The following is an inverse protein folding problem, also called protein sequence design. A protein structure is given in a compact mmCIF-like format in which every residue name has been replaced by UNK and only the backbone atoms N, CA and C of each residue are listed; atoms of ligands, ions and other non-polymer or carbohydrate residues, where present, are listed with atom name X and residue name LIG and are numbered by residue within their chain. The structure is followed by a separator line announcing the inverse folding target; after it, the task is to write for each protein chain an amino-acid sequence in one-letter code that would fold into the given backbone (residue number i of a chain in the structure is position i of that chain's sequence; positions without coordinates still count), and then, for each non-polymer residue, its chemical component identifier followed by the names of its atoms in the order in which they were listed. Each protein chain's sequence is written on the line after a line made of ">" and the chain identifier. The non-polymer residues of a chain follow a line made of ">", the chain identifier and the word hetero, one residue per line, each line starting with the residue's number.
data_IF_206606695155
#
_entry.id   IF_206606695155
#
_cell.length_a   1.000
_cell.length_b   1.000
_cell.length_c   1.000
_cell.angle_alpha   90.00
_cell.angle_beta   90.00
_cell.angle_gamma   90.00
#
_symmetry.space_group_name_H-M   'P 1'
#
loop_
_entity.id
_entity.type
_entity.pdbx_description
1 polymer ?
#
# COMPACT_ATOMS: atom_id res chain seq x y z
N UNK A 1 -48.61 24.83 -33.02
CA UNK A 1 -48.23 25.97 -31.39
C UNK A 1 -46.42 24.76 -31.26
N UNK A 2 -45.83 25.52 -31.55
CA UNK A 2 -44.18 25.54 -31.02
C UNK A 2 -43.71 25.83 -29.72
N UNK A 3 -43.33 24.95 -28.49
CA UNK A 3 -42.27 25.52 -27.76
C UNK A 3 -41.28 23.65 -27.60
N UNK A 4 -40.37 24.59 -28.00
CA UNK A 4 -38.92 23.97 -27.86
C UNK A 4 -38.30 25.08 -27.21
N UNK A 5 -37.85 24.24 -25.73
CA UNK A 5 -37.02 25.16 -24.76
C UNK A 5 -35.53 24.74 -25.15
N UNK A 6 -34.93 25.64 -24.73
CA UNK A 6 -33.21 25.87 -25.60
C UNK A 6 -32.99 25.23 -23.97
N UNK A 7 -32.19 24.05 -23.61
CA UNK A 7 -30.90 24.31 -22.60
C UNK A 7 -29.60 24.83 -23.46
N UNK A 8 -29.55 25.99 -23.39
CA UNK A 8 -27.84 26.60 -23.58
C UNK A 8 -27.71 27.68 -22.03
N UNK A 9 -26.71 27.53 -21.26
CA UNK A 9 -26.20 28.10 -20.47
C UNK A 9 -26.57 29.51 -20.34
N UNK A 10 -25.82 29.88 -18.97
CA UNK A 10 -24.68 30.62 -18.50
C UNK A 10 -23.64 30.48 -17.76
N UNK A 11 -22.18 31.09 -17.75
CA UNK A 11 -21.59 30.19 -16.53
C UNK A 11 -21.59 31.93 -15.53
N UNK A 12 -21.36 31.12 -14.00
CA UNK A 12 -20.80 32.07 -13.52
C UNK A 12 -19.31 31.30 -12.75
N UNK A 13 -18.02 31.43 -13.00
CA UNK A 13 -16.82 31.28 -12.29
C UNK A 13 -17.11 32.35 -11.15
N UNK A 14 -17.17 31.58 -10.17
CA UNK A 14 -16.35 32.22 -8.99
C UNK A 14 -15.83 31.35 -7.93
N UNK A 15 -14.67 30.39 -8.68
CA UNK A 15 -14.18 29.91 -7.97
C UNK A 15 -12.97 30.58 -7.07
N UNK A 16 -12.59 30.42 -5.75
CA UNK A 16 -11.67 31.13 -4.94
C UNK A 16 -10.31 30.01 -4.85
N UNK A 17 -8.98 30.74 -5.50
CA UNK A 17 -7.87 30.12 -5.45
C UNK A 17 -7.91 28.82 -4.51
N UNK A 18 -8.14 27.22 -4.72
CA UNK A 18 -7.68 26.74 -3.72
C UNK A 18 -8.33 25.28 -3.88
N UNK A 19 -7.89 24.55 -5.67
CA UNK A 19 -8.76 23.56 -5.78
C UNK A 19 -7.97 22.81 -5.58
N UNK A 20 -7.55 22.39 -4.49
CA UNK A 20 -6.56 20.71 -4.34
C UNK A 20 -8.16 19.79 -4.52
N UNK A 21 -7.73 19.13 -5.89
CA UNK A 21 -9.05 17.93 -5.90
C UNK A 21 -9.51 16.70 -5.30
N UNK A 22 -9.69 16.37 -5.04
CA UNK A 22 -10.64 15.50 -3.88
C UNK A 22 -9.55 14.40 -3.95
N UNK A 23 -9.29 14.29 -4.94
CA UNK A 23 -7.57 13.14 -5.03
C UNK A 23 -6.57 13.66 -4.26
N UNK A 24 -6.26 15.21 -4.08
CA UNK A 24 -5.31 16.02 -2.99
C UNK A 24 -5.54 15.96 -1.74
N UNK A 25 -7.25 16.13 -1.68
CA UNK A 25 -7.75 15.59 -0.61
C UNK A 25 -7.22 14.79 0.04
N UNK A 26 -7.38 13.45 -0.48
CA UNK A 26 -7.17 11.86 0.02
C UNK A 26 -6.14 12.11 0.65
N UNK A 27 -5.15 12.53 -0.70
CA UNK A 27 -4.08 12.50 -0.45
C UNK A 27 -2.98 12.96 0.68
N UNK A 28 -3.92 14.27 1.13
CA UNK A 28 -3.00 15.28 2.22
C UNK A 28 -4.06 15.23 3.43
N UNK A 29 -4.35 13.90 3.51
CA UNK A 29 -4.80 13.51 5.20
C UNK A 29 -6.43 14.10 5.39
N UNK A 30 -7.20 13.85 4.19
CA UNK A 30 -8.63 13.93 4.51
C UNK A 30 -9.04 13.11 5.05
N UNK A 31 -9.65 13.03 6.30
CA UNK A 31 -10.23 11.96 7.59
C UNK A 31 -11.42 11.31 6.97
N UNK A 32 -11.19 10.45 5.90
CA UNK A 32 -12.14 9.41 5.52
C UNK A 32 -12.88 9.61 4.04
N UNK A 33 -12.15 9.75 2.97
CA UNK A 33 -12.39 9.40 1.60
C UNK A 33 -12.48 7.90 1.61
N UNK A 34 -14.03 7.82 1.29
CA UNK A 34 -14.45 6.31 1.32
C UNK A 34 -13.72 6.17 -0.66
N UNK A 35 -13.28 5.18 -0.77
CA UNK A 35 -12.79 4.65 -2.13
C UNK A 35 -13.96 4.34 -2.48
N UNK A 36 -14.87 4.74 -3.56
CA UNK A 36 -15.56 3.81 -4.81
C UNK A 36 -15.19 4.31 -5.74
N UNK A 37 -15.33 2.77 -6.49
CA UNK A 37 -15.46 2.76 -7.94
C UNK A 37 -17.09 2.87 -8.39
N UNK A 38 -17.25 4.25 -9.40
CA UNK A 38 -18.70 4.89 -9.86
C UNK A 38 -19.36 3.12 -10.46
N UNK A 39 -20.62 2.92 -10.33
CA UNK A 39 -21.63 2.17 -11.01
C UNK A 39 -20.65 0.80 -11.61
N UNK A 40 -20.45 -0.09 -10.56
CA UNK A 40 -19.57 -1.43 -11.19
C UNK A 40 -21.04 -2.62 -11.55
N UNK A 41 -20.75 -3.18 -12.97
CA UNK A 41 -22.46 -4.13 -13.05
C UNK A 41 -22.36 -4.97 -11.66
N UNK A 42 -23.64 -5.55 -11.62
CA UNK A 42 -23.96 -6.09 -10.11
C UNK A 42 -22.94 -7.19 -10.09
N UNK A 43 -22.82 -8.30 -11.43
CA UNK A 43 -21.32 -9.26 -11.13
C UNK A 43 -20.38 -9.00 -10.90
N UNK A 44 -19.73 -7.94 -10.74
CA UNK A 44 -18.30 -6.92 -10.92
C UNK A 44 -18.46 -6.52 -9.28
N UNK A 45 -19.26 -6.61 -8.52
CA UNK A 45 -19.39 -5.40 -7.05
C UNK A 45 -18.67 -6.44 -6.20
N UNK A 46 -18.26 -7.53 -6.15
CA UNK A 46 -17.40 -7.96 -5.33
C UNK A 46 -15.94 -8.02 -5.75
N UNK A 47 -14.98 -7.95 -6.76
CA UNK A 47 -14.54 -7.47 -7.27
C UNK A 47 -14.12 -6.16 -7.41
N UNK A 48 -14.97 -5.21 -7.39
CA UNK A 48 -14.64 -3.90 -7.14
C UNK A 48 -14.43 -3.00 -5.87
N UNK A 49 -15.03 -4.03 -4.75
CA UNK A 49 -15.18 -3.70 -2.84
C UNK A 49 -13.84 -4.42 -2.98
N UNK A 50 -13.17 -5.06 -3.36
CA UNK A 50 -12.27 -5.59 -3.58
C UNK A 50 -10.80 -4.61 -3.84
N UNK A 51 -10.82 -4.21 -4.87
CA UNK A 51 -10.30 -2.87 -5.65
C UNK A 51 -10.28 -1.44 -5.02
N UNK A 52 -11.82 -0.99 -4.45
CA UNK A 52 -11.48 -0.20 -3.20
C UNK A 52 -10.89 0.06 -2.22
N UNK A 53 -10.63 -1.58 -1.80
CA UNK A 53 -10.14 -1.83 -0.27
C UNK A 53 -8.32 -1.50 -0.88
N UNK A 54 -8.08 -2.29 -1.80
CA UNK A 54 -6.44 -1.81 -2.07
C UNK A 54 -6.12 -0.62 -2.37
N UNK A 55 -7.16 -0.03 -3.13
CA UNK A 55 -6.43 1.27 -3.23
C UNK A 55 -6.69 2.27 -1.97
N UNK A 56 -7.61 1.92 -0.91
CA UNK A 56 -7.27 2.32 0.30
C UNK A 56 -6.10 1.81 0.98
N UNK A 57 -6.04 0.89 0.76
CA UNK A 57 -4.77 0.40 1.48
C UNK A 57 -3.30 1.35 0.84
N UNK A 58 -3.56 0.85 0.02
CA UNK A 58 -2.40 2.05 -0.76
C UNK A 58 -2.68 3.13 -0.53
N UNK A 59 -2.72 4.33 -0.56
CA UNK A 59 -3.44 5.36 0.05
C UNK A 59 -3.24 5.64 1.43
N UNK A 60 -3.23 4.86 2.48
CA UNK A 60 -2.99 4.63 3.51
C UNK A 60 -1.75 4.77 3.71
N UNK A 61 -0.65 3.84 2.91
CA UNK A 61 0.91 3.61 3.29
C UNK A 61 1.35 4.93 2.55
N UNK A 62 1.04 5.33 1.69
CA UNK A 62 1.33 6.61 0.88
C UNK A 62 1.40 7.49 1.98
N UNK A 63 0.33 7.81 2.58
CA UNK A 63 0.46 8.91 3.57
C UNK A 63 0.98 8.52 4.90
N UNK A 64 1.33 7.26 5.54
CA UNK A 64 2.37 6.72 6.60
C UNK A 64 3.91 6.53 6.40
N UNK A 65 3.85 6.97 4.81
CA UNK A 65 5.70 6.57 4.71
C UNK A 65 6.18 8.13 4.89
N UNK A 66 7.28 7.80 5.96
CA UNK A 66 8.15 9.15 6.13
C UNK A 66 9.06 9.81 5.51
N UNK A 67 9.69 8.41 4.37
CA UNK A 67 10.52 8.70 3.40
C UNK A 67 9.97 8.60 1.93
N UNK A 68 9.00 9.69 1.48
CA UNK A 68 8.43 9.45 0.53
C UNK A 68 9.31 9.61 -0.87
N UNK A 69 10.50 10.20 -1.07
CA UNK A 69 11.71 10.16 -1.54
C UNK A 69 12.56 8.45 -2.36
N UNK A 70 12.35 7.79 -1.50
CA UNK A 70 13.10 6.63 -0.82
C UNK A 70 12.65 5.71 -2.46
N UNK A 71 13.63 5.20 -3.51
CA UNK A 71 13.51 5.06 -4.51
C UNK A 71 12.71 3.47 -4.90
N UNK A 72 12.99 2.59 -3.76
CA UNK A 72 12.59 1.74 -3.56
C UNK A 72 10.96 1.69 -2.96
N UNK A 73 10.62 2.83 -2.11
CA UNK A 73 9.46 2.78 -2.27
C UNK A 73 8.69 3.05 -3.62
N UNK A 74 9.10 4.37 -4.19
CA UNK A 74 8.68 4.74 -5.06
C UNK A 74 8.28 3.71 -6.16
N UNK A 75 9.46 2.81 -6.59
CA UNK A 75 9.16 1.94 -7.38
C UNK A 75 8.03 0.84 -7.18
N UNK A 76 7.84 0.70 -5.87
CA UNK A 76 7.27 -0.25 -5.49
C UNK A 76 5.37 0.06 -5.21
N UNK A 77 5.53 1.56 -5.71
CA UNK A 77 3.81 2.01 -5.09
C UNK A 77 3.92 2.25 -6.93
N UNK A 78 4.37 2.52 -7.56
CA UNK A 78 4.53 2.97 -8.89
C UNK A 78 4.25 1.52 -9.78
N UNK A 79 4.39 0.39 -9.22
CA UNK A 79 3.98 -0.99 -9.66
C UNK A 79 2.82 -1.39 -9.36
N UNK A 80 2.80 -1.25 -7.83
CA UNK A 80 1.36 -1.35 -7.17
C UNK A 80 0.41 -0.28 -8.19
N UNK A 81 0.30 0.74 -8.05
CA UNK A 81 -0.46 2.02 -9.35
C UNK A 81 -1.22 1.26 -10.44
N UNK A 82 0.22 0.61 -10.90
CA UNK A 82 -0.18 0.29 -12.28
C UNK A 82 -0.59 -0.91 -12.68
N UNK A 83 -0.99 -1.85 -11.40
CA UNK A 83 -2.07 -3.49 -11.42
C UNK A 83 -3.50 -2.55 -10.97
N UNK A 84 -3.49 -1.62 -10.14
CA UNK A 84 -4.81 -1.04 -9.62
C UNK A 84 -5.43 -0.07 -10.78
N UNK A 85 -4.75 0.25 -11.90
CA UNK A 85 -5.22 0.82 -13.05
C UNK A 85 -5.86 0.19 -14.13
N UNK A 86 -5.01 -0.97 -14.27
CA UNK A 86 -5.03 -2.24 -15.18
C UNK A 86 -6.14 -2.73 -14.40
N UNK A 87 -6.56 -3.45 -13.67
CA UNK A 87 -7.80 -3.98 -12.45
C UNK A 87 -9.14 -3.27 -13.11
N UNK A 88 -8.79 -1.89 -12.37
CA UNK A 88 -9.94 -0.42 -12.88
C UNK A 88 -10.42 -0.80 -14.51
N UNK A 89 -9.43 -0.64 -15.20
CA UNK A 89 -9.66 -0.82 -16.58
C UNK A 89 -10.17 -1.73 -16.92
N UNK A 90 -10.03 -3.29 -16.39
CA UNK A 90 -10.65 -4.51 -17.15
C UNK A 90 -12.48 -4.25 -16.55
N UNK A 91 -12.14 -3.85 -15.38
CA UNK A 91 -13.19 -4.28 -14.21
C UNK A 91 -14.50 -2.58 -15.36
N UNK A 92 -14.25 -1.84 -15.68
CA UNK A 92 -14.94 -0.72 -16.87
C UNK A 92 -15.55 -1.44 -17.95
N UNK A 93 -14.26 -2.09 -18.29
CA UNK A 93 -14.22 -2.69 -19.94
C UNK A 93 -15.58 -3.63 -19.45
N UNK A 94 -15.52 -4.83 -18.86
CA UNK A 94 -16.16 -5.32 -18.57
C UNK A 94 -17.57 -5.46 -18.35
N UNK A 95 -17.97 -4.13 -17.50
CA UNK A 95 -19.14 -3.62 -16.87
C UNK A 95 -19.66 -3.21 -17.97
N UNK A 96 -18.79 -2.36 -18.91
CA UNK A 96 -19.83 -1.96 -20.14
C UNK A 96 -20.30 -3.29 -21.26
N UNK A 97 -19.30 -4.17 -21.22
CA UNK A 97 -19.47 -5.55 -21.61
C UNK A 97 -21.10 -6.52 -21.15
N UNK A 98 -21.13 -6.02 -19.76
CA UNK A 98 -22.01 -6.68 -19.57
C UNK A 98 -23.50 -6.07 -19.26
N UNK A 99 -22.93 -4.44 -19.62
CA UNK A 99 -24.36 -3.69 -19.62
C UNK A 99 -24.52 -3.39 -20.91
N UNK A 100 -23.93 -3.78 -22.10
CA UNK A 100 -24.27 -4.13 -23.40
C UNK A 100 -24.74 -5.43 -23.77
N UNK A 101 -25.07 -6.04 -22.90
CA UNK A 101 -25.58 -7.73 -23.46
C UNK A 101 -24.45 -8.43 -24.56
N UNK A 102 -23.46 -7.76 -24.63
CA UNK A 102 -22.61 -8.21 -25.67
C UNK A 102 -22.49 -10.29 -25.60
N UNK A 103 -22.54 -10.63 -26.42
CA UNK A 103 -22.50 -12.11 -26.64
C UNK A 103 -20.98 -13.00 -26.05
N UNK A 104 -20.00 -12.03 -25.81
CA UNK A 104 -18.60 -12.11 -25.50
C UNK A 104 -18.84 -12.04 -23.41
N UNK A 105 -19.23 -11.05 -23.04
CA UNK A 105 -19.73 -10.39 -21.85
C UNK A 105 -19.81 -11.70 -20.42
N UNK A 106 -20.43 -13.13 -20.71
CA UNK A 106 -20.00 -14.10 -19.28
C UNK A 106 -18.58 -14.20 -19.69
N UNK A 107 -17.70 -14.67 -20.76
CA UNK A 107 -16.43 -15.24 -20.89
C UNK A 107 -16.03 -13.51 -20.56
N UNK A 108 -16.09 -12.76 -20.38
CA UNK A 108 -15.30 -11.37 -20.31
C UNK A 108 -15.18 -11.15 -18.67
N UNK A 109 -16.57 -11.34 -17.82
CA UNK A 109 -16.35 -11.68 -16.76
C UNK A 109 -16.01 -12.56 -16.19
N UNK A 110 -15.99 -13.84 -16.33
CA UNK A 110 -14.52 -14.61 -15.83
C UNK A 110 -13.31 -14.13 -15.89
N UNK A 111 -13.17 -13.77 -17.25
CA UNK A 111 -11.70 -13.43 -16.98
C UNK A 111 -11.60 -12.18 -16.34
N UNK A 112 -11.99 -11.18 -16.17
CA UNK A 112 -12.08 -10.16 -15.55
C UNK A 112 -11.69 -10.74 -13.66
N UNK A 113 -12.78 -11.55 -13.64
CA UNK A 113 -12.70 -11.72 -11.86
C UNK A 113 -11.22 -12.96 -12.04
N UNK A 114 -10.65 -13.74 -12.87
CA UNK A 114 -9.53 -14.26 -12.68
C UNK A 114 -8.56 -13.49 -12.70
N UNK A 115 -8.49 -12.27 -13.80
CA UNK A 115 -7.40 -11.47 -13.82
C UNK A 115 -6.81 -10.34 -12.37
N UNK A 116 -8.10 -9.90 -11.49
CA UNK A 116 -8.30 -9.33 -10.60
C UNK A 116 -7.72 -10.10 -9.54
N UNK A 117 -7.73 -11.21 -8.95
CA UNK A 117 -7.39 -12.33 -8.26
C UNK A 117 -5.80 -12.94 -8.56
N UNK A 118 -5.33 -12.85 -9.61
CA UNK A 118 -3.77 -12.72 -10.42
C UNK A 118 -3.32 -11.57 -9.67
N UNK A 119 -3.88 -10.16 -10.17
CA UNK A 119 -3.51 -9.61 -9.88
C UNK A 119 -3.46 -8.94 -8.47
N UNK A 120 -3.87 -9.03 -7.58
CA UNK A 120 -4.12 -9.30 -6.20
C UNK A 120 -3.04 -10.06 -5.65
N UNK A 121 -2.51 -11.33 -6.07
CA UNK A 121 -1.20 -11.39 -5.83
C UNK A 121 -0.02 -10.85 -5.88
N UNK A 122 -0.20 -10.71 -6.70
CA UNK A 122 1.13 -9.74 -7.93
C UNK A 122 1.35 -7.96 -7.00
N UNK A 123 0.00 -7.65 -6.61
CA UNK A 123 0.23 -6.32 -5.82
C UNK A 123 0.87 -6.99 -3.94
N UNK A 124 0.09 -8.07 -3.79
CA UNK A 124 0.89 -8.47 -2.22
C UNK A 124 2.24 -8.82 -2.23
N UNK A 125 2.70 -9.17 -3.35
CA UNK A 125 3.95 -9.52 -3.65
C UNK A 125 4.82 -8.42 -3.54
N UNK A 126 4.49 -7.80 -4.45
CA UNK A 126 5.15 -6.12 -4.74
C UNK A 126 5.32 -5.85 -3.26
N UNK A 127 4.53 -5.27 -2.08
CA UNK A 127 4.52 -5.35 -1.19
C UNK A 127 5.34 -6.29 -0.04
N UNK A 128 5.54 -7.20 -0.58
CA UNK A 128 6.68 -8.15 0.43
C UNK A 128 8.04 -7.74 -0.19
N UNK A 129 8.17 -7.60 -1.29
CA UNK A 129 9.23 -7.48 -2.06
C UNK A 129 9.91 -5.60 -1.67
N UNK A 130 9.16 -4.95 -1.22
CA UNK A 130 9.22 -3.76 -0.80
C UNK A 130 9.79 -3.70 0.64
N UNK A 131 8.83 -4.54 1.17
CA UNK A 131 8.99 -4.67 3.04
C UNK A 131 10.63 -5.16 3.09
N UNK A 132 11.07 -6.51 2.93
CA UNK A 132 11.68 -7.26 3.02
C UNK A 132 13.26 -6.42 2.20
N UNK A 133 13.43 -5.72 0.99
CA UNK A 133 14.30 -5.13 0.53
C UNK A 133 14.35 -3.92 1.85
N UNK A 134 13.06 -3.09 2.15
CA UNK A 134 13.44 -2.25 3.69
C UNK A 134 14.17 -2.57 4.61
N UNK A 135 14.04 -4.01 5.67
CA UNK A 135 14.22 -4.73 5.88
C UNK A 135 15.77 -4.81 5.90
N UNK A 136 16.48 -5.10 5.00
CA UNK A 136 17.58 -6.19 4.41
C UNK A 136 18.39 -4.59 4.54
N UNK A 137 17.99 -3.62 3.64
CA UNK A 137 18.56 -1.92 3.70
C UNK A 137 18.95 -1.67 5.26
N UNK A 138 17.94 -1.54 5.89
CA UNK A 138 17.97 -1.46 7.89
C UNK A 138 18.82 -2.18 8.65
N UNK A 139 19.48 -3.50 7.98
CA UNK A 139 19.84 -4.56 8.89
C UNK A 139 21.40 -4.62 8.37
N UNK A 140 21.76 -3.86 6.80
CA UNK A 140 22.95 -3.62 6.27
C UNK A 140 23.94 -2.32 7.05
N UNK A 141 22.65 -1.22 7.09
CA UNK A 141 22.90 0.15 7.76
C UNK A 141 23.28 0.25 8.86
N UNK A 142 23.14 -0.90 10.07
CA UNK A 142 22.79 -0.80 11.01
C UNK A 142 24.20 -1.28 11.68
N UNK A 143 24.63 -2.25 10.58
CA UNK A 143 26.17 -3.50 10.47
C UNK A 143 26.89 -2.33 10.68
N UNK A 144 27.77 -2.49 11.85
CA UNK A 144 29.13 -1.82 11.52
C UNK A 144 30.18 -2.31 11.19
N UNK A 145 30.00 -3.80 10.81
CA UNK A 145 31.06 -4.85 10.34
C UNK A 145 30.20 -5.75 10.03
N UNK A 146 29.86 -5.61 8.33
CA UNK A 146 28.99 -7.10 7.60
C UNK A 146 29.91 -8.36 7.87
N UNK A 147 30.97 -8.56 8.41
CA UNK A 147 31.28 -9.65 8.80
C UNK A 147 30.79 -10.21 9.69
N UNK A 148 30.26 -9.65 10.74
CA UNK A 148 29.47 -10.17 11.83
C UNK A 148 27.47 -10.47 11.40
N UNK A 149 27.40 -9.70 10.75
CA UNK A 149 25.77 -10.59 10.40
C UNK A 149 25.91 -11.54 9.04
N UNK A 150 27.07 -12.33 8.40
CA UNK A 150 26.67 -13.04 8.05
C UNK A 150 27.95 -14.37 8.85
N UNK A 151 27.84 -15.12 10.02
CA UNK A 151 28.25 -15.65 10.62
C UNK A 151 28.54 -16.99 9.62
N UNK A 152 29.64 -17.84 9.29
CA UNK A 152 29.59 -19.01 8.58
C UNK A 152 29.16 -19.73 9.50
N UNK A 153 28.23 -21.31 8.91
CA UNK A 153 27.85 -22.22 10.13
C UNK A 153 29.23 -22.63 10.50
N UNK A 154 29.95 -23.05 9.94
CA UNK A 154 31.39 -23.51 10.88
C UNK A 154 31.81 -23.10 11.60
N UNK A 155 31.89 -21.42 11.60
CA UNK A 155 31.96 -20.35 12.68
C UNK A 155 31.05 -20.19 13.87
N UNK A 156 29.72 -20.78 13.78
CA UNK A 156 29.00 -20.76 14.73
C UNK A 156 29.16 -22.20 15.79
N UNK A 157 29.12 -23.37 14.78
CA UNK A 157 29.46 -24.02 15.39
C UNK A 157 31.21 -24.53 16.17
N UNK A 158 31.62 -23.59 15.98
CA UNK A 158 33.36 -23.68 16.84
C UNK A 158 33.00 -22.55 17.53
N UNK A 159 32.15 -21.41 17.66
CA UNK A 159 31.75 -20.23 18.89
C UNK A 159 31.33 -21.32 19.98
N UNK A 160 32.39 -21.00 20.63
CA UNK A 160 32.58 -21.51 22.79
C UNK A 160 30.60 -20.81 23.09
N UNK A 161 30.11 -21.72 23.45
CA UNK A 161 28.61 -21.13 24.42
C UNK A 161 29.45 -20.02 25.16
N UNK A 162 28.39 -19.07 24.88
CA UNK A 162 28.41 -17.95 25.54
C UNK A 162 27.98 -18.20 26.90
N UNK A 163 28.78 -17.83 27.74
CA UNK A 163 28.95 -17.70 29.26
C UNK A 163 27.74 -16.67 29.71
N UNK A 164 26.81 -17.18 29.95
CA UNK A 164 25.56 -16.27 30.54
C UNK A 164 25.83 -15.03 31.06
N UNK A 165 25.80 -13.80 30.75
CA UNK A 165 26.06 -12.87 31.41
C UNK A 165 25.31 -13.13 33.13
N UNK A 166 26.28 -13.14 34.08
CA UNK A 166 25.61 -12.83 35.50
C UNK A 166 25.11 -11.66 35.75
N UNK A 167 23.98 -12.28 36.28
CA UNK A 167 23.14 -11.50 36.35
C UNK A 167 24.07 -10.36 37.47
N UNK A 168 23.72 -8.84 37.86
CA UNK A 168 24.41 -8.20 39.16
C UNK A 168 23.64 -8.64 40.33
N UNK A 169 23.86 -9.35 41.20
CA UNK A 169 23.71 -9.48 42.39
C UNK A 169 23.60 -8.54 43.06
N UNK A 170 21.75 -8.14 43.51
CA UNK A 170 21.44 -7.01 44.45
C UNK A 170 22.39 -7.02 45.75
N UNK A 171 23.55 -7.06 45.96
CA UNK A 171 24.50 -7.43 46.89
C UNK A 171 25.23 -5.87 46.93
N UNK A 172 25.89 -5.32 45.63
CA UNK A 172 26.57 -4.35 45.21
C UNK A 172 26.01 -2.87 45.57
N UNK A 173 24.60 -2.72 45.63
CA UNK A 173 23.93 -1.82 45.77
C UNK A 173 23.90 -1.02 47.80
N UNK A 174 24.33 -1.67 48.36
CA UNK A 174 24.29 -1.54 50.00
C UNK A 174 25.39 -1.54 50.50
N UNK A 175 27.07 -1.20 49.62
CA UNK A 175 27.84 -0.73 50.21
C UNK A 175 28.10 0.52 50.41
N UNK A 176 27.58 0.81 49.38
CA UNK A 176 28.42 1.94 48.97
C UNK A 176 27.79 3.59 49.60
N UNK A 177 26.73 3.18 50.38
CA UNK A 177 25.59 4.14 51.67
C UNK A 177 26.26 3.88 52.79
N UNK A 178 27.20 3.43 53.23
CA UNK A 178 28.25 3.30 54.72
C UNK A 178 29.08 3.66 54.85
N UNK A 179 30.11 4.47 53.85
CA UNK A 179 31.19 5.28 54.07
C UNK A 179 30.87 6.66 54.03
N UNK A 180 29.88 7.10 53.99
CA UNK A 180 28.90 8.41 54.42
C UNK A 180 28.45 8.81 55.57
N UNK A 181 29.11 9.21 56.74
CA UNK A 181 29.05 9.68 57.65
C UNK A 181 29.98 9.69 58.90
#
# INVERSE_FOLDING_TARGET
>A
MRHFTPLLMQPQTHMPAGVQGPLASLLLGGKGGNVNLAAPHANLRVSAAFLEKDIAAMLQRIQQQKKRADPLFVMAIAQYAAELFANTAVVYRTTASLTHEDDSAPRDWLLTQAFCADSSARRAKILCEWELSSAARKAIGKAADLNGCTTHPVELMNAEPARKPKVPSKSAAASVRQEAN
#
